data_IF_448704899272
#
_entry.id   IF_448704899272
#
_cell.length_a   1.000
_cell.length_b   1.000
_cell.length_c   1.000
_cell.angle_alpha   90.00
_cell.angle_beta   90.00
_cell.angle_gamma   90.00
#
_symmetry.space_group_name_H-M   'P 1'
#
loop_
_entity.id
_entity.type
_entity.pdbx_description
1 polymer ?
#
# COMPACT_ATOMS: atom_id res chain seq x y z
N UNK A 1 59.41 -55.60 2.36
CA UNK A 1 60.71 -55.04 2.33
C UNK A 1 60.41 -53.66 2.49
N UNK A 2 61.23 -53.13 3.21
CA UNK A 2 62.00 -52.00 2.85
C UNK A 2 61.14 -50.27 2.35
N UNK A 3 60.95 -49.42 3.27
CA UNK A 3 61.82 -48.30 3.92
C UNK A 3 61.66 -47.43 2.76
N UNK A 4 61.25 -46.35 3.46
CA UNK A 4 61.91 -44.55 3.23
C UNK A 4 60.89 -43.92 3.82
N UNK A 5 62.02 -43.02 5.05
CA UNK A 5 61.47 -42.10 5.65
C UNK A 5 62.07 -40.97 4.81
N UNK A 6 60.85 -40.09 4.89
CA UNK A 6 62.13 -38.31 4.68
C UNK A 6 60.87 -37.44 5.50
N UNK A 7 61.58 -36.92 6.43
CA UNK A 7 60.99 -35.97 7.74
C UNK A 7 61.77 -34.94 6.95
N UNK A 8 60.64 -33.50 6.88
CA UNK A 8 60.98 -32.18 6.23
C UNK A 8 60.32 -31.09 7.65
N UNK A 9 60.94 -30.65 8.33
CA UNK A 9 60.99 -29.57 9.40
C UNK A 9 59.78 -28.37 8.25
N UNK A 10 59.25 -28.01 8.49
CA UNK A 10 58.92 -26.39 8.60
C UNK A 10 58.21 -25.57 9.40
N UNK A 11 59.07 -24.44 9.67
CA UNK A 11 58.77 -23.12 10.75
C UNK A 11 57.57 -22.76 10.98
N UNK A 12 57.11 -22.74 12.01
CA UNK A 12 56.26 -22.00 12.51
C UNK A 12 56.82 -20.05 11.69
N UNK A 13 55.81 -19.54 11.56
CA UNK A 13 55.72 -17.82 11.84
C UNK A 13 54.61 -17.55 11.96
N UNK A 14 54.62 -17.09 13.24
CA UNK A 14 53.21 -16.53 13.78
C UNK A 14 53.12 -15.09 13.15
N UNK A 15 52.06 -14.35 12.76
CA UNK A 15 52.02 -13.39 12.13
C UNK A 15 50.56 -13.00 12.65
N UNK A 16 51.16 -11.97 13.53
CA UNK A 16 49.80 -11.73 14.71
C UNK A 16 49.20 -10.47 14.22
N UNK A 17 47.96 -10.45 13.39
CA UNK A 17 47.64 -9.43 12.27
C UNK A 17 46.62 -9.12 13.26
N UNK A 18 46.50 -7.55 14.45
CA UNK A 18 45.28 -6.70 15.01
C UNK A 18 44.38 -6.64 13.88
N UNK A 19 42.98 -7.19 14.12
CA UNK A 19 41.82 -6.91 13.56
C UNK A 19 41.49 -5.16 13.95
N UNK A 20 41.61 -4.05 13.31
CA UNK A 20 41.43 -2.84 13.43
C UNK A 20 39.93 -3.56 12.81
N UNK A 21 38.74 -3.19 13.89
CA UNK A 21 37.36 -3.03 13.59
C UNK A 21 36.97 -1.55 13.23
N UNK A 22 37.40 -1.32 11.68
CA UNK A 22 36.70 -0.40 11.15
C UNK A 22 35.20 -0.72 11.24
N UNK A 23 33.87 0.05 11.57
CA UNK A 23 32.63 0.26 11.71
C UNK A 23 32.66 0.97 10.06
N UNK A 24 32.27 0.32 9.41
CA UNK A 24 31.62 0.64 8.25
C UNK A 24 30.32 0.99 8.65
N UNK A 25 30.06 2.06 9.01
CA UNK A 25 28.79 2.94 8.22
C UNK A 25 28.29 2.58 7.18
N UNK A 26 27.26 1.44 6.84
CA UNK A 26 26.59 0.81 6.01
C UNK A 26 25.66 1.78 4.95
N UNK A 27 26.56 2.25 3.99
CA UNK A 27 25.64 3.25 3.25
C UNK A 27 25.08 2.10 2.39
N UNK A 28 23.78 2.01 2.74
CA UNK A 28 22.86 0.83 1.86
C UNK A 28 22.67 1.25 0.38
N UNK A 29 22.95 0.35 -0.41
CA UNK A 29 23.34 0.86 -1.67
C UNK A 29 22.01 1.56 -2.29
N UNK A 30 22.24 2.75 -2.66
CA UNK A 30 20.84 3.77 -3.23
C UNK A 30 20.42 2.67 -4.40
N UNK A 31 18.76 1.91 -4.14
CA UNK A 31 18.47 1.44 -4.79
C UNK A 31 18.66 2.30 -6.54
N UNK A 32 19.00 1.23 -7.30
CA UNK A 32 18.85 1.84 -8.54
C UNK A 32 17.67 2.43 -9.11
N UNK A 33 17.61 3.38 -9.48
CA UNK A 33 16.15 4.26 -10.15
C UNK A 33 15.67 3.06 -10.49
N UNK A 34 14.54 2.89 -10.12
CA UNK A 34 13.78 1.86 -11.28
C UNK A 34 13.03 3.04 -12.10
N UNK A 35 12.99 2.23 -13.24
CA UNK A 35 12.18 2.81 -14.46
C UNK A 35 11.53 2.22 -15.08
N UNK A 36 10.22 2.23 -15.82
CA UNK A 36 9.22 1.56 -16.31
C UNK A 36 9.29 2.22 -17.62
N UNK A 37 9.10 1.12 -18.67
CA UNK A 37 9.20 1.67 -19.91
C UNK A 37 7.50 1.81 -20.26
N UNK A 38 6.65 2.49 -20.83
CA UNK A 38 5.15 2.76 -21.49
C UNK A 38 5.61 3.04 -22.87
N UNK A 39 4.44 2.30 -23.30
CA UNK A 39 3.86 3.39 -24.91
C UNK A 39 4.22 4.68 -24.99
N UNK A 40 3.82 5.75 -24.18
CA UNK A 40 3.62 6.84 -24.25
C UNK A 40 4.98 7.84 -23.59
N UNK A 41 6.14 6.89 -23.12
CA UNK A 41 7.52 7.21 -22.44
C UNK A 41 8.33 6.19 -21.59
N UNK A 42 8.34 6.83 -20.27
CA UNK A 42 8.70 6.05 -19.04
C UNK A 42 8.21 6.60 -18.02
N UNK A 43 8.26 5.66 -16.73
CA UNK A 43 7.79 6.34 -15.25
C UNK A 43 9.03 6.06 -14.37
N UNK A 44 9.90 7.23 -14.14
CA UNK A 44 10.78 7.18 -13.35
C UNK A 44 10.27 6.80 -11.36
N UNK A 45 10.74 6.39 -10.71
CA UNK A 45 10.78 6.25 -9.13
C UNK A 45 11.56 7.11 -8.97
N UNK A 46 11.16 8.20 -7.84
CA UNK A 46 12.11 8.84 -7.18
C UNK A 46 11.53 9.14 -5.60
N UNK A 47 12.53 9.17 -4.77
CA UNK A 47 11.81 9.09 -3.03
C UNK A 47 10.95 9.49 -3.00
N UNK A 48 10.01 10.31 -3.46
CA UNK A 48 8.46 10.69 -3.05
C UNK A 48 7.69 10.87 -4.35
N UNK A 49 7.59 9.85 -5.01
CA UNK A 49 6.64 9.82 -6.18
C UNK A 49 7.25 9.31 -7.06
N UNK A 50 6.58 9.66 -8.40
CA UNK A 50 6.95 9.41 -9.88
C UNK A 50 7.20 10.44 -10.36
N UNK A 51 8.15 10.15 -11.93
CA UNK A 51 8.10 11.41 -13.20
C UNK A 51 7.77 10.45 -14.06
N UNK A 52 7.15 11.14 -14.66
CA UNK A 52 6.01 10.40 -16.30
C UNK A 52 7.20 11.41 -16.92
N UNK A 53 8.15 10.86 -17.69
CA UNK A 53 8.75 11.74 -19.11
C UNK A 53 8.10 11.42 -20.34
N UNK A 54 6.98 11.89 -20.65
CA UNK A 54 6.38 11.64 -21.56
C UNK A 54 6.54 12.42 -23.00
N UNK A 55 6.89 11.45 -24.04
CA UNK A 55 7.09 11.69 -25.35
C UNK A 55 5.95 12.53 -26.06
N UNK A 56 5.88 13.63 -26.39
CA UNK A 56 4.56 14.56 -26.78
C UNK A 56 3.72 13.62 -28.57
N UNK A 57 5.15 13.37 -29.11
CA UNK A 57 4.84 12.56 -30.24
C UNK A 57 4.12 10.93 -29.79
N UNK A 58 3.90 10.58 -28.60
CA UNK A 58 3.53 9.32 -27.97
C UNK A 58 2.34 9.84 -27.52
N UNK A 59 2.07 10.52 -26.98
CA UNK A 59 0.80 11.17 -26.00
C UNK A 59 -0.53 10.29 -26.74
N UNK A 60 -1.31 9.66 -26.19
CA UNK A 60 -2.39 8.70 -26.07
C UNK A 60 -3.59 9.89 -26.84
N UNK A 61 -4.31 9.60 -28.17
CA UNK A 61 -5.19 10.57 -28.65
C UNK A 61 -6.41 10.96 -26.96
N UNK A 62 -6.56 11.89 -26.54
CA UNK A 62 -7.58 12.02 -25.51
C UNK A 62 -6.42 12.67 -24.77
N UNK A 63 -5.20 12.81 -24.36
CA UNK A 63 -4.36 13.55 -23.42
C UNK A 63 -4.28 12.68 -22.22
N UNK A 64 -4.61 11.32 -22.33
CA UNK A 64 -4.29 10.43 -21.01
C UNK A 64 -3.42 9.56 -20.50
N UNK A 65 -2.66 9.22 -19.92
CA UNK A 65 -2.02 8.35 -19.54
C UNK A 65 -2.43 7.34 -18.64
N UNK A 66 -1.88 6.50 -18.57
CA UNK A 66 -2.04 5.34 -17.77
C UNK A 66 -0.37 4.83 -16.90
N UNK A 67 -0.82 4.83 -15.62
CA UNK A 67 0.36 4.38 -14.41
C UNK A 67 -0.19 3.02 -13.74
N UNK A 68 0.91 1.99 -13.60
CA UNK A 68 0.26 0.89 -12.40
C UNK A 68 0.13 1.81 -11.45
N UNK A 69 -1.01 0.96 -10.78
CA UNK A 69 -1.78 1.41 -9.16
C UNK A 69 -0.60 1.58 -8.57
N UNK A 70 -0.30 2.44 -7.37
CA UNK A 70 0.89 2.62 -6.32
C UNK A 70 -0.41 2.18 -4.93
N UNK A 71 0.29 1.62 -3.86
CA UNK A 71 0.19 1.67 -2.59
C UNK A 71 0.58 2.68 -1.62
N UNK A 72 0.25 3.99 -2.11
CA UNK A 72 0.25 5.05 -1.18
C UNK A 72 -0.08 6.17 -1.85
N UNK A 73 -0.62 7.44 -0.63
CA UNK A 73 -1.96 8.55 -0.58
C UNK A 73 -0.64 9.44 -1.45
N UNK A 74 -1.48 10.05 -2.67
CA UNK A 74 -0.96 11.35 -3.83
C UNK A 74 -1.26 12.23 -3.46
N UNK A 75 -0.25 13.01 -2.77
CA UNK A 75 -0.53 14.63 -2.31
C UNK A 75 -0.71 15.80 -3.10
N UNK A 76 0.04 15.28 -4.67
CA UNK A 76 -0.13 16.57 -5.63
C UNK A 76 0.02 15.41 -6.92
N UNK A 77 -0.50 15.84 -8.09
CA UNK A 77 -0.17 15.68 -9.31
C UNK A 77 -0.21 17.23 -10.49
N UNK A 78 1.09 17.34 -10.75
CA UNK A 78 1.48 18.69 -11.72
C UNK A 78 2.33 18.47 -12.14
N UNK A 79 2.43 19.28 -13.50
CA UNK A 79 3.47 19.37 -15.08
C UNK A 79 4.51 19.67 -14.25
N UNK A 80 5.66 19.62 -14.22
CA UNK A 80 6.93 19.63 -13.51
C UNK A 80 7.47 21.46 -14.65
N UNK A 81 7.74 22.30 -14.28
CA UNK A 81 8.22 23.49 -14.28
C UNK A 81 6.71 24.56 -14.46
N UNK A 82 5.69 23.96 -14.06
CA UNK A 82 4.02 24.97 -14.03
C UNK A 82 4.98 25.20 -12.76
N UNK A 83 4.80 26.75 -12.24
CA UNK A 83 4.69 27.81 -11.08
C UNK A 83 3.81 27.51 -10.20
N UNK A 84 2.91 27.07 -10.97
CA UNK A 84 1.44 27.06 -9.99
C UNK A 84 0.87 26.24 -9.76
N UNK A 85 2.02 24.99 -10.25
CA UNK A 85 1.74 23.20 -9.64
C UNK A 85 0.23 22.94 -10.04
N UNK A 86 -0.78 23.39 -10.93
CA UNK A 86 -1.86 23.41 -11.47
C UNK A 86 -2.24 21.63 -11.20
N UNK A 87 -3.54 21.11 -10.53
CA UNK A 87 -3.72 19.82 -10.10
C UNK A 87 -3.78 19.26 -11.60
N UNK A 88 -3.48 17.76 -11.61
CA UNK A 88 -3.83 17.24 -12.76
C UNK A 88 -4.98 16.69 -12.51
N UNK A 89 -6.01 15.93 -12.92
CA UNK A 89 -7.18 15.10 -12.53
C UNK A 89 -6.69 13.69 -12.71
N UNK A 90 -6.53 12.74 -11.61
CA UNK A 90 -6.28 11.60 -11.52
C UNK A 90 -7.75 10.67 -11.43
N UNK A 91 -7.84 10.04 -12.07
CA UNK A 91 -8.88 8.66 -11.91
C UNK A 91 -8.49 7.60 -11.52
N UNK A 92 -8.87 7.03 -10.39
CA UNK A 92 -8.47 5.30 -10.19
C UNK A 92 -9.31 4.34 -10.63
N UNK A 93 -8.17 3.42 -10.97
CA UNK A 93 -9.10 2.11 -11.32
C UNK A 93 -8.61 1.23 -10.66
N UNK A 94 -9.00 -0.52 -11.13
CA UNK A 94 -8.77 -0.98 -9.73
C UNK A 94 -6.67 -1.93 -10.07
N UNK A 95 -6.75 -1.83 -10.89
CA UNK A 95 -5.35 -2.41 -10.70
C UNK A 95 -4.00 -1.03 -11.42
N UNK A 96 -4.70 -0.22 -12.35
CA UNK A 96 -4.07 1.22 -12.81
C UNK A 96 -4.86 2.43 -12.42
N UNK A 97 -4.14 3.85 -12.04
CA UNK A 97 -4.57 4.77 -12.46
C UNK A 97 -4.06 5.91 -13.82
N UNK A 98 -5.28 6.24 -14.04
CA UNK A 98 -5.74 7.51 -15.43
C UNK A 98 -5.42 8.46 -14.98
N UNK A 99 -4.59 10.07 -15.61
CA UNK A 99 -4.21 11.01 -15.17
C UNK A 99 -4.08 11.71 -16.79
N UNK A 100 -5.36 12.64 -16.77
CA UNK A 100 -6.09 13.53 -17.53
C UNK A 100 -4.72 14.73 -17.88
N UNK A 101 -4.13 14.92 -19.16
CA UNK A 101 -3.56 15.93 -19.20
C UNK A 101 -3.75 17.02 -20.09
N UNK A 102 -4.17 17.83 -19.58
CA UNK A 102 -4.28 19.16 -20.25
C UNK A 102 -3.97 20.11 -21.03
N UNK A 103 -3.82 19.55 -22.15
CA UNK A 103 -2.78 20.32 -23.54
C UNK A 103 -3.87 21.17 -24.20
N UNK A 104 -3.28 22.14 -24.92
CA UNK A 104 -3.35 23.09 -26.13
C UNK A 104 -2.58 22.31 -27.30
N UNK A 105 -3.21 22.52 -28.44
CA UNK A 105 -1.96 21.68 -29.15
C UNK A 105 -0.92 23.12 -29.44
N UNK A 106 0.22 22.42 -29.57
CA UNK A 106 1.45 23.33 -30.25
C UNK A 106 3.15 23.21 -29.18
N UNK A 107 3.06 22.29 -28.23
CA UNK A 107 4.35 22.36 -27.53
C UNK A 107 4.51 20.70 -28.05
N UNK A 108 5.83 21.11 -29.27
CA UNK A 108 7.01 20.34 -29.23
C UNK A 108 7.93 19.96 -28.00
N UNK A 109 8.16 18.20 -28.25
CA UNK A 109 8.80 18.40 -26.16
C UNK A 109 8.68 17.41 -25.98
N UNK A 110 9.72 16.74 -24.85
CA UNK A 110 9.48 16.18 -23.55
C UNK A 110 8.36 16.80 -22.39
N UNK A 111 7.58 16.33 -22.01
CA UNK A 111 6.32 16.46 -20.94
C UNK A 111 7.18 15.69 -20.04
N UNK A 112 6.87 16.63 -18.27
CA UNK A 112 7.19 15.93 -17.21
C UNK A 112 6.48 15.90 -16.40
N UNK A 113 5.41 14.86 -15.93
CA UNK A 113 4.48 14.86 -15.27
C UNK A 113 4.98 14.52 -13.51
N UNK A 114 4.90 14.96 -12.22
CA UNK A 114 5.09 14.81 -11.32
C UNK A 114 3.80 14.18 -10.79
N UNK A 115 4.06 13.10 -9.75
CA UNK A 115 3.29 12.31 -9.17
C UNK A 115 3.83 12.46 -7.42
N UNK A 116 3.60 13.27 -6.58
CA UNK A 116 4.36 13.15 -5.41
C UNK A 116 3.36 12.47 -4.38
N UNK A 117 4.08 11.62 -3.96
CA UNK A 117 3.73 10.25 -2.61
C UNK A 117 3.85 10.71 -1.47
N UNK A 118 3.10 10.03 -0.62
CA UNK A 118 3.57 10.05 1.35
C UNK A 118 4.31 8.71 1.06
N UNK A 119 5.89 8.89 1.54
CA UNK A 119 6.64 7.82 1.12
C UNK A 119 7.32 7.26 0.01
N UNK A 120 8.28 6.81 -0.19
CA UNK A 120 8.31 5.93 -1.31
C UNK A 120 7.47 5.35 -2.16
N UNK A 121 7.45 5.57 -3.18
CA UNK A 121 6.16 4.93 -4.11
C UNK A 121 6.45 3.35 -4.37
N UNK A 122 5.79 2.30 -4.18
CA UNK A 122 5.25 1.17 -4.10
C UNK A 122 4.10 0.33 -4.81
N UNK A 123 4.31 -0.11 -5.69
CA UNK A 123 3.76 -0.82 -6.75
C UNK A 123 2.27 -1.81 -5.69
N UNK A 124 1.16 -1.34 -5.99
CA UNK A 124 -0.18 -2.29 -5.95
C UNK A 124 0.61 -4.16 -5.97
N UNK A 125 1.26 -4.16 -6.71
CA UNK A 125 1.33 -5.42 -7.39
C UNK A 125 2.36 -6.15 -6.10
N UNK A 126 2.93 -5.43 -4.72
CA UNK A 126 4.08 -6.12 -4.04
C UNK A 126 3.46 -5.65 -2.91
N UNK A 127 2.89 -7.35 -2.50
CA UNK A 127 1.69 -7.07 -1.22
C UNK A 127 2.95 -6.40 -0.05
N UNK A 128 1.98 -5.49 0.34
CA UNK A 128 2.67 -5.06 2.11
C UNK A 128 2.40 -5.68 2.97
N UNK A 129 3.11 -6.08 4.26
CA UNK A 129 3.08 -7.09 5.15
C UNK A 129 3.48 -5.74 6.22
N UNK A 130 2.43 -5.25 7.07
CA UNK A 130 1.65 -4.93 8.30
C UNK A 130 2.31 -5.05 9.17
N UNK A 131 2.98 -4.27 9.43
CA UNK A 131 4.05 -4.97 11.04
C UNK A 131 3.09 -4.46 12.12
N UNK A 132 2.95 -4.60 13.43
CA UNK A 132 2.55 -4.14 15.09
C UNK A 132 3.43 -3.20 14.65
N UNK A 133 3.07 -2.37 15.96
CA UNK A 133 3.50 -1.19 16.51
C UNK A 133 4.60 -2.07 18.06
N UNK A 134 4.83 -0.59 18.71
CA UNK A 134 5.74 -1.73 19.93
C UNK A 134 4.76 -1.70 20.76
N UNK A 135 3.64 -1.61 20.92
CA UNK A 135 1.99 -1.71 21.69
C UNK A 135 1.42 -2.72 21.06
N UNK A 136 1.79 -3.69 19.78
CA UNK A 136 1.66 -5.16 19.59
C UNK A 136 -0.28 -4.21 18.51
N UNK A 137 -0.08 -2.98 18.12
CA UNK A 137 -1.42 -2.74 17.77
C UNK A 137 -1.11 -2.94 16.25
N UNK A 138 -2.05 -3.16 15.47
CA UNK A 138 -1.80 -3.05 13.95
C UNK A 138 -3.13 -1.89 13.30
N UNK A 139 -2.55 -1.08 12.25
CA UNK A 139 -2.84 0.26 11.52
C UNK A 139 -2.93 -0.62 10.04
N UNK A 140 -4.04 -0.95 10.03
CA UNK A 140 -4.41 -1.37 8.23
C UNK A 140 -5.00 -0.10 7.74
N UNK A 141 -3.73 0.35 6.58
CA UNK A 141 -4.45 1.05 5.88
C UNK A 141 -5.27 1.23 4.81
N UNK A 142 -6.04 2.21 4.00
CA UNK A 142 -6.54 1.58 2.95
C UNK A 142 -5.75 1.60 1.26
N UNK A 143 -4.40 2.17 1.70
CA UNK A 143 -3.65 2.09 1.09
C UNK A 143 -3.13 0.89 0.90
N UNK A 144 -2.76 0.19 1.79
CA UNK A 144 -2.04 -1.59 2.09
C UNK A 144 -3.05 -2.41 1.48
N UNK A 145 -4.24 -1.83 1.51
CA UNK A 145 -4.95 -3.08 1.15
C UNK A 145 -4.99 -3.68 -0.31
N UNK A 146 -5.23 -4.88 -0.47
CA UNK A 146 -5.23 -5.79 -1.83
C UNK A 146 -6.58 -6.02 -2.09
N UNK A 147 -7.31 -4.99 -3.15
CA UNK A 147 -8.71 -5.11 -3.61
C UNK A 147 -9.10 -6.35 -4.65
N UNK A 148 -10.32 -6.63 -4.60
CA UNK A 148 -10.29 -8.25 -5.34
C UNK A 148 -11.75 -7.73 -5.86
N UNK A 149 -12.09 -8.26 -6.80
CA UNK A 149 -13.26 -8.11 -7.47
C UNK A 149 -13.25 -7.05 -9.30
N UNK A 150 -14.64 -6.30 -9.02
CA UNK A 150 -14.51 -5.76 -10.45
C UNK A 150 -14.26 -4.05 -10.31
N UNK A 151 -14.98 -3.68 -9.42
CA UNK A 151 -15.34 -1.86 -8.62
C UNK A 151 -14.55 -1.04 -7.42
N UNK A 152 -14.50 -2.14 -6.64
CA UNK A 152 -13.92 -1.78 -5.34
C UNK A 152 -12.26 -1.58 -5.96
N UNK A 153 -11.61 -0.45 -5.42
CA UNK A 153 -10.55 0.04 -5.67
C UNK A 153 -10.07 1.11 -4.48
N UNK A 154 -8.38 1.12 -4.67
CA UNK A 154 -7.82 2.01 -3.46
C UNK A 154 -8.06 3.60 -4.48
N UNK A 155 -8.49 4.22 -3.59
CA UNK A 155 -8.85 6.08 -4.02
C UNK A 155 -7.71 6.79 -3.11
N UNK A 156 -6.35 7.09 -4.06
CA UNK A 156 -5.29 7.84 -3.27
C UNK A 156 -5.81 9.21 -2.87
N UNK A 157 -7.01 10.52 -3.56
CA UNK A 157 -6.82 11.11 -3.20
C UNK A 157 -6.60 11.56 -1.51
N UNK A 158 -6.46 12.75 -1.41
CA UNK A 158 -6.03 13.24 -0.13
C UNK A 158 -7.38 13.46 1.05
N UNK A 159 -8.23 13.48 0.04
CA UNK A 159 -9.88 14.19 0.88
C UNK A 159 -10.62 12.45 1.03
N UNK A 160 -10.18 11.97 0.23
CA UNK A 160 -10.28 10.48 -0.05
C UNK A 160 -9.44 8.98 0.82
N UNK A 161 -8.64 8.97 0.20
CA UNK A 161 -7.34 8.14 0.96
C UNK A 161 -7.85 6.67 1.48
N UNK A 162 -8.82 6.42 0.69
CA UNK A 162 -9.92 5.37 0.93
C UNK A 162 -9.84 4.02 0.12
N UNK A 163 -10.52 2.54 0.74
CA UNK A 163 -10.94 1.42 -0.36
C UNK A 163 -12.28 1.87 -0.52
N UNK A 164 -12.53 2.25 -1.47
CA UNK A 164 -14.22 2.65 -2.08
C UNK A 164 -14.68 2.42 -3.55
N UNK A 165 -15.63 2.49 -3.91
CA UNK A 165 -16.35 2.24 -4.73
C UNK A 165 -16.99 1.12 -4.50
N UNK A 166 -17.04 0.62 -3.87
CA UNK A 166 -17.38 -0.90 -3.50
C UNK A 166 -19.49 -0.79 -3.79
N UNK A 167 -19.50 -1.27 -4.90
CA UNK A 167 -20.61 -1.02 -5.71
C UNK A 167 -21.54 -2.59 -5.91
N UNK A 168 -20.59 -2.94 -5.68
CA UNK A 168 -20.74 -4.93 -5.84
C UNK A 168 -20.32 -5.85 -4.40
N UNK A 169 -21.56 -6.74 -4.40
CA UNK A 169 -21.08 -7.46 -3.39
C UNK A 169 -20.26 -8.65 -3.20
N UNK A 170 -19.99 -8.97 -4.23
CA UNK A 170 -18.77 -9.98 -4.50
C UNK A 170 -17.26 -9.54 -4.74
N UNK A 171 -17.08 -7.97 -4.30
CA UNK A 171 -15.96 -7.21 -4.40
C UNK A 171 -15.90 -7.46 -2.64
N UNK A 172 -14.32 -7.70 -2.74
CA UNK A 172 -13.99 -7.57 -0.99
C UNK A 172 -12.56 -7.04 -0.81
N UNK A 173 -11.70 -6.70 0.05
CA UNK A 173 -10.44 -6.68 0.06
C UNK A 173 -9.39 -7.43 1.21
N UNK A 174 -8.06 -7.26 1.77
CA UNK A 174 -7.43 -7.92 2.47
C UNK A 174 -6.21 -7.26 2.80
N UNK A 175 -5.73 -7.60 3.96
CA UNK A 175 -4.48 -7.00 4.47
C UNK A 175 -3.46 -7.95 4.88
N UNK A 176 -2.59 -7.89 4.56
CA UNK A 176 -1.41 -8.96 4.77
C UNK A 176 -0.94 -8.39 6.39
N UNK A 177 -0.77 -9.06 7.17
CA UNK A 177 -0.20 -8.49 8.63
C UNK A 177 1.03 -9.59 8.80
N UNK A 178 2.47 -9.00 9.53
CA UNK A 178 2.96 -10.04 10.12
C UNK A 178 2.53 -10.55 11.34
N UNK A 179 3.13 -11.63 11.79
CA UNK A 179 2.46 -12.67 12.75
C UNK A 179 2.13 -11.51 14.07
N UNK A 180 1.01 -11.62 14.35
CA UNK A 180 0.10 -11.10 15.31
C UNK A 180 0.73 -12.03 17.04
N UNK A 181 0.93 -11.37 18.03
CA UNK A 181 0.71 -11.74 19.05
C UNK A 181 -0.61 -13.08 19.54
N UNK A 182 -0.64 -13.75 19.89
CA UNK A 182 -2.14 -14.69 20.47
C UNK A 182 -2.63 -13.68 21.56
N UNK A 183 -3.94 -13.43 21.35
CA UNK A 183 -4.70 -13.01 22.24
C UNK A 183 -6.03 -11.98 21.96
N UNK A 184 -6.48 -11.47 22.69
CA UNK A 184 -7.87 -10.75 22.30
C UNK A 184 -7.51 -9.45 21.99
N UNK A 185 -8.15 -9.16 20.73
CA UNK A 185 -7.88 -7.71 19.81
C UNK A 185 -9.38 -7.08 19.80
N UNK A 186 -9.73 -5.73 20.54
CA UNK A 186 -10.74 -4.96 19.91
C UNK A 186 -10.11 -4.47 18.04
N UNK A 187 -11.53 -4.71 17.40
CA UNK A 187 -11.34 -4.44 15.83
C UNK A 187 -12.23 -3.31 15.42
N UNK A 188 -11.38 -1.97 15.13
CA UNK A 188 -12.09 -0.58 14.92
C UNK A 188 -11.87 -0.44 13.39
N UNK A 189 -13.06 -0.13 12.81
CA UNK A 189 -12.88 0.63 11.31
C UNK A 189 -13.29 2.15 11.55
N UNK A 190 -12.40 2.60 10.66
CA UNK A 190 -12.75 3.93 10.03
C UNK A 190 -13.52 4.06 8.91
N UNK A 191 -14.68 4.03 9.05
CA UNK A 191 -16.10 4.10 7.91
C UNK A 191 -16.06 5.39 7.41
N UNK A 192 -16.84 5.23 5.69
CA UNK A 192 -17.63 6.15 6.09
C UNK A 192 -18.84 5.81 4.49
N UNK A 193 -20.09 6.03 4.96
CA UNK A 193 -21.14 5.93 4.31
C UNK A 193 -21.80 6.45 4.15
N UNK A 194 -22.42 6.92 2.55
CA UNK A 194 -23.44 8.24 2.10
C UNK A 194 -24.57 7.63 2.86
N UNK A 195 -25.81 8.54 2.26
CA UNK A 195 -26.53 8.99 2.96
C UNK A 195 -27.58 8.02 2.19
N UNK A 196 -28.37 7.03 3.24
CA UNK A 196 -29.37 5.97 2.23
C UNK A 196 -28.61 5.10 1.87
N UNK A 197 -27.18 5.11 2.45
CA UNK A 197 -26.22 3.78 1.68
C UNK A 197 -25.92 2.62 2.74
N UNK A 198 -26.36 2.88 4.30
CA UNK A 198 -26.14 2.04 5.55
C UNK A 198 -26.87 0.95 5.33
N UNK A 199 -27.01 -0.37 6.14
CA UNK A 199 -27.66 -1.69 6.20
C UNK A 199 -27.12 -2.54 5.37
N UNK A 200 -25.69 -2.46 4.99
CA UNK A 200 -24.74 -3.61 4.56
C UNK A 200 -24.41 -4.51 5.78
N UNK A 201 -24.49 -5.76 5.62
CA UNK A 201 -23.99 -6.46 6.82
C UNK A 201 -22.26 -6.64 6.16
N UNK A 202 -21.46 -6.90 6.85
CA UNK A 202 -20.46 -6.95 6.01
C UNK A 202 -19.26 -7.84 7.52
N UNK A 203 -18.60 -8.96 6.82
CA UNK A 203 -18.01 -9.96 7.67
C UNK A 203 -16.10 -9.88 7.75
N UNK A 204 -15.71 -9.08 9.03
CA UNK A 204 -13.89 -8.86 9.15
C UNK A 204 -13.87 -9.93 9.69
N UNK A 205 -13.16 -10.96 8.88
CA UNK A 205 -12.48 -12.40 9.37
C UNK A 205 -10.96 -12.25 9.14
N UNK A 206 -9.47 -13.11 10.40
CA UNK A 206 -8.85 -13.77 10.31
C UNK A 206 -8.09 -14.65 11.27
N UNK A 207 -7.52 -15.59 11.03
CA UNK A 207 -7.18 -16.65 11.69
C UNK A 207 -8.49 -17.69 12.20
N UNK A 208 -9.33 -18.02 11.09
CA UNK A 208 -10.73 -18.70 11.49
C UNK A 208 -11.72 -18.22 12.25
N UNK A 209 -11.12 -16.60 13.28
CA UNK A 209 -12.43 -15.76 13.35
C UNK A 209 -13.41 -14.70 12.71
N UNK A 210 -14.22 -14.60 12.78
CA UNK A 210 -15.04 -13.52 12.32
C UNK A 210 -15.81 -13.08 13.11
N UNK A 211 -15.88 -11.59 13.25
CA UNK A 211 -17.08 -10.68 13.39
C UNK A 211 -17.79 -10.31 12.12
N UNK A 212 -19.26 -10.15 12.01
CA UNK A 212 -20.28 -9.54 11.18
C UNK A 212 -20.56 -8.17 11.92
N UNK A 213 -20.98 -7.13 11.06
CA UNK A 213 -21.35 -6.17 11.66
C UNK A 213 -22.06 -5.33 10.45
N UNK A 214 -23.24 -4.26 11.07
CA UNK A 214 -23.95 -3.67 9.88
C UNK A 214 -23.22 -2.49 9.62
N UNK A 215 -23.25 -1.61 8.43
CA UNK A 215 -22.60 -0.64 8.09
C UNK A 215 -23.85 0.40 8.18
N UNK A 216 -23.20 1.59 9.53
CA UNK A 216 -23.80 2.63 9.41
C UNK A 216 -23.86 3.77 8.96
N UNK A 217 -24.89 4.65 8.49
CA UNK A 217 -24.56 5.87 7.63
C UNK A 217 -23.73 6.69 8.85
N UNK A 218 -23.30 7.55 7.71
CA UNK A 218 -22.03 8.65 8.02
C UNK A 218 -22.65 10.02 7.74
N UNK A 219 -23.89 10.11 6.65
CA UNK A 219 -23.91 11.21 5.88
C UNK A 219 -23.61 11.43 4.42
N UNK A 220 -22.05 10.86 4.55
CA UNK A 220 -21.48 11.20 3.49
C UNK A 220 -20.25 9.94 3.20
N UNK A 221 -19.72 9.54 2.22
CA UNK A 221 -18.73 8.72 1.99
C UNK A 221 -17.26 9.43 2.67
N UNK A 222 -17.09 10.39 2.53
CA UNK A 222 -15.77 10.57 3.39
C UNK A 222 -15.83 11.52 4.49
N UNK A 223 -16.88 11.02 5.02
CA UNK A 223 -17.63 11.50 6.60
C UNK A 223 -16.98 10.23 7.90
N UNK A 224 -15.96 10.61 7.64
CA UNK A 224 -15.27 9.39 8.36
C UNK A 224 -15.44 9.06 9.91
N UNK A 225 -16.16 8.10 10.36
CA UNK A 225 -16.15 7.78 12.10
C UNK A 225 -15.87 6.69 12.02
N UNK A 226 -15.04 6.37 13.27
CA UNK A 226 -14.25 5.74 14.34
C UNK A 226 -15.22 4.83 15.01
N UNK A 227 -15.28 3.50 15.01
CA UNK A 227 -16.29 2.56 14.97
C UNK A 227 -15.55 1.31 15.51
N UNK A 228 -15.64 0.97 16.96
CA UNK A 228 -15.03 -0.24 17.58
C UNK A 228 -16.55 -1.55 16.86
N UNK A 229 -16.41 -2.56 16.37
CA UNK A 229 -17.11 -3.44 15.80
C UNK A 229 -17.03 -4.81 16.13
N UNK A 230 -16.27 -4.77 17.54
CA UNK A 230 -15.69 -5.84 18.11
C UNK A 230 -14.84 -6.19 18.76
N UNK A 231 -14.59 -7.87 18.95
CA UNK A 231 -13.48 -8.77 19.66
C UNK A 231 -13.33 -9.99 18.93
N UNK A 232 -12.13 -9.95 18.34
CA UNK A 232 -11.12 -11.53 17.86
C UNK A 232 -10.33 -11.79 19.08
N UNK A 233 -10.16 -13.30 18.60
CA UNK A 233 -9.31 -13.94 19.77
C UNK A 233 -7.98 -14.35 18.12
N UNK A 234 -7.17 -14.36 18.72
CA UNK A 234 -5.96 -14.71 17.81
C UNK A 234 -4.83 -15.83 18.54
N UNK A 235 -5.05 -16.93 17.91
CA UNK A 235 -4.38 -17.65 18.33
C UNK A 235 -3.16 -18.07 17.56
N UNK A 236 -2.12 -18.85 18.29
CA UNK A 236 -0.81 -18.85 17.80
C UNK A 236 -0.43 -19.68 16.41
N UNK A 237 -0.11 -19.02 15.14
CA UNK A 237 -0.16 -19.56 13.66
C UNK A 237 -1.37 -19.65 13.41
N UNK A 238 -2.11 -18.33 13.36
CA UNK A 238 -3.44 -18.19 12.51
C UNK A 238 -2.69 -17.20 11.73
N UNK A 239 -3.76 -17.66 10.69
CA UNK A 239 -3.25 -16.71 9.02
C UNK A 239 -3.71 -15.51 9.34
N UNK A 240 -2.35 -14.72 8.76
CA UNK A 240 -2.17 -13.46 8.97
C UNK A 240 -2.62 -12.27 8.35
N UNK A 241 -3.93 -12.72 7.74
CA UNK A 241 -4.63 -12.14 6.58
C UNK A 241 -6.15 -12.29 6.90
N UNK A 242 -6.04 -10.37 7.28
CA UNK A 242 -7.48 -10.09 7.49
C UNK A 242 -8.09 -9.47 6.41
N UNK A 243 -9.11 -9.98 6.45
CA UNK A 243 -10.28 -10.02 5.17
C UNK A 243 -11.58 -8.95 5.61
N UNK A 244 -12.06 -8.13 4.64
CA UNK A 244 -13.05 -7.81 4.61
C UNK A 244 -14.07 -8.34 3.65
N UNK A 245 -15.21 -8.21 3.95
CA UNK A 245 -16.15 -9.16 2.92
C UNK A 245 -17.50 -9.10 2.83
N UNK A 246 -18.17 -8.26 2.27
CA UNK A 246 -19.95 -7.95 2.41
C UNK A 246 -21.14 -9.26 2.68
N UNK A 247 -21.65 -9.40 3.35
CA UNK A 247 -22.70 -10.65 3.75
C UNK A 247 -23.54 -10.41 3.02
N UNK A 248 -24.18 -9.06 3.24
CA UNK A 248 -25.00 -8.34 2.46
C UNK A 248 -24.80 -7.12 1.99
N UNK A 249 -25.76 -6.58 1.09
CA UNK A 249 -25.40 -5.15 0.34
C UNK A 249 -27.02 -4.15 0.03
N UNK A 250 -27.35 -3.80 1.11
CA UNK A 250 -28.68 -3.33 1.09
C UNK A 250 -28.70 -1.81 0.27
N UNK A 251 -28.09 -1.41 -0.24
CA UNK A 251 -28.42 -0.09 -1.25
C UNK A 251 -27.34 -0.18 -2.18
N UNK A 252 -26.98 0.80 -3.05
CA UNK A 252 -26.44 1.08 -3.93
C UNK A 252 -24.64 0.67 -3.96
N UNK A 253 -24.45 0.83 -3.04
CA UNK A 253 -22.42 0.99 -2.53
C UNK A 253 -22.76 0.05 -0.46
N UNK A 254 -21.62 -0.22 -0.74
CA UNK A 254 -21.82 -0.90 0.80
C UNK A 254 -21.16 0.01 1.52
N UNK A 255 -19.72 0.42 1.25
CA UNK A 255 -19.62 2.40 2.14
C UNK A 255 -17.59 2.25 1.68
N UNK A 256 -17.16 3.34 1.92
CA UNK A 256 -15.90 3.00 2.35
C UNK A 256 -14.95 3.27 3.36
N UNK A 257 -13.61 2.56 3.26
CA UNK A 257 -13.06 2.34 4.45
C UNK A 257 -11.33 2.37 4.50
N UNK A 258 -11.47 3.74 5.49
CA UNK A 258 -9.79 4.51 5.70
C UNK A 258 -8.94 3.79 6.37
N UNK A 259 -9.40 3.14 7.29
CA UNK A 259 -8.66 2.31 8.40
C UNK A 259 -8.94 1.14 8.74
N UNK A 260 -8.35 -0.34 9.13
CA UNK A 260 -8.87 -0.94 10.16
C UNK A 260 -7.84 -0.94 11.16
N UNK A 261 -8.05 -1.61 12.81
CA UNK A 261 -7.42 -1.11 13.59
C UNK A 261 -7.63 -2.53 14.20
N UNK A 262 -6.69 -3.50 15.08
CA UNK A 262 -6.37 -4.39 15.63
C UNK A 262 -5.83 -3.74 17.13
N UNK A 263 -6.40 -3.49 18.08
CA UNK A 263 -5.64 -2.78 19.17
C UNK A 263 -5.94 -4.16 20.16
N UNK A 264 -4.72 -4.59 21.20
CA UNK A 264 -4.73 -5.41 21.75
C UNK A 264 -5.09 -5.20 23.22
N UNK A 265 -6.28 -6.45 23.83
CA UNK A 265 -7.13 -6.01 24.92
C UNK A 265 -6.17 -6.69 26.20
N UNK A 266 -5.11 -5.34 26.71
CA UNK A 266 -5.05 -6.30 27.65
C UNK A 266 -5.66 -6.56 28.67
N UNK A 267 -5.73 -8.11 29.85
CA UNK A 267 -6.40 -7.95 30.69
C UNK A 267 -6.47 -7.58 31.70
N UNK A 268 -7.34 -6.76 32.51
CA UNK A 268 -7.51 -5.78 33.80
C UNK A 268 -6.65 -6.83 35.02
N UNK A 269 -5.68 -6.46 35.67
CA UNK A 269 -4.73 -7.03 36.94
C UNK A 269 -5.71 -8.04 37.81
#
# INVERSE_FOLDING_TARGET
MRCGWNVGLAVLALCSAVFLAGIALGHEPQSAAQVIATEWGQIHFIDRGLELHIAEARLPTGGTVRIPRLNNPVTAIYLQGDKERAPLKLTPHVAEWEIALKFGPGRLGQLVVVVETIGPPRLASEPHVIRPSAGGQFSLAAHDAVTHGQNLRYEPQPHKNTVGYWSRQEDWCEWHLATAKPGRYEVQILQGCGKGQGGSEVAVSIGGEEIIFTVEETGHFQNFKNRTIGTIELAAGDDDILQLRPRTKAAAAVMDVRQVRLIPVIPEP
#
